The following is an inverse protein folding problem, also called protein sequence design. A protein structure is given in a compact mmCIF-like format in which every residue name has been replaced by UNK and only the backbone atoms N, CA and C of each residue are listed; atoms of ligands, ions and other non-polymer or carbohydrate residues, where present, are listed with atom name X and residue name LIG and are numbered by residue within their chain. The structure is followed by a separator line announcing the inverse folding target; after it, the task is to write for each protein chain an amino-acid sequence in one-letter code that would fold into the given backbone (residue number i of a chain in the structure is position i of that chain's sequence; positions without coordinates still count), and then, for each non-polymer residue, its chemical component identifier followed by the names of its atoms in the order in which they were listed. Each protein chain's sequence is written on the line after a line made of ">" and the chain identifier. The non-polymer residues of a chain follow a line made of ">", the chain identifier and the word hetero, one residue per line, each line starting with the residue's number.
data_IF_934549035723
#
_entry.id   IF_934549035723
#
_cell.length_a   1.000
_cell.length_b   1.000
_cell.length_c   1.000
_cell.angle_alpha   90.00
_cell.angle_beta   90.00
_cell.angle_gamma   90.00
#
_symmetry.space_group_name_H-M   'P 1'
#
loop_
_entity.id
_entity.type
_entity.pdbx_description
1 polymer ?
#
# COMPACT_ATOMS: atom_id res chain seq x y z
N UNK A 1 -36.71 -19.33 -11.04
CA UNK A 1 -35.77 -18.21 -12.08
C UNK A 1 -36.90 -17.10 -12.27
N UNK A 2 -36.40 -16.08 -12.53
CA UNK A 2 -37.19 -14.69 -13.21
C UNK A 2 -36.33 -14.29 -14.75
N UNK A 3 -36.94 -14.05 -15.97
CA UNK A 3 -36.56 -13.95 -16.85
C UNK A 3 -37.23 -12.83 -17.61
N UNK A 4 -36.71 -12.61 -18.91
CA UNK A 4 -37.12 -11.52 -19.65
C UNK A 4 -38.19 -10.39 -19.26
N UNK A 5 -38.22 -9.64 -18.66
CA UNK A 5 -38.44 -8.55 -17.95
C UNK A 5 -38.39 -7.48 -18.32
N UNK A 6 -39.18 -6.21 -18.37
CA UNK A 6 -39.09 -4.67 -19.01
C UNK A 6 -38.61 -4.14 -17.43
N UNK A 7 -40.39 -4.34 -16.19
CA UNK A 7 -39.56 -3.68 -15.26
C UNK A 7 -39.72 -4.63 -14.31
N UNK A 8 -39.14 -4.78 -13.30
CA UNK A 8 -39.60 -5.19 -11.75
C UNK A 8 -39.21 -4.37 -10.80
N UNK A 9 -40.30 -3.88 -10.02
CA UNK A 9 -40.14 -2.83 -8.66
C UNK A 9 -40.40 -4.06 -7.60
N UNK A 10 -39.25 -4.46 -6.72
CA UNK A 10 -39.20 -5.01 -5.57
C UNK A 10 -39.51 -4.57 -4.35
N UNK A 11 -40.71 -4.33 -3.65
CA UNK A 11 -40.89 -3.26 -2.12
C UNK A 11 -40.17 -3.86 -1.67
N UNK A 12 -40.60 -5.31 -1.05
CA UNK A 12 -40.11 -6.25 -0.19
C UNK A 12 -39.97 -7.29 -0.70
N UNK A 13 -38.93 -7.91 0.11
CA UNK A 13 -38.46 -9.42 -0.87
C UNK A 13 -38.11 -10.28 0.78
N UNK A 14 -38.34 -11.45 0.62
CA UNK A 14 -37.87 -12.56 1.11
C UNK A 14 -37.69 -13.61 0.76
N UNK A 15 -36.87 -14.41 0.17
CA UNK A 15 -36.70 -15.49 -0.61
C UNK A 15 -35.80 -16.46 -0.04
N UNK A 16 -36.59 -17.65 0.25
CA UNK A 16 -35.94 -18.82 1.05
C UNK A 16 -36.14 -20.22 0.30
N UNK A 17 -34.72 -20.29 -0.76
CA UNK A 17 -35.00 -20.86 -1.85
C UNK A 17 -33.44 -21.33 -1.99
N UNK A 18 -32.97 -23.01 -2.26
CA UNK A 18 -31.85 -23.04 -2.31
C UNK A 18 -30.98 -22.88 -3.30
N UNK A 19 -31.20 -22.24 -4.90
CA UNK A 19 -31.30 -21.74 -6.14
C UNK A 19 -32.13 -20.85 -7.01
N UNK A 20 -31.81 -19.44 -7.04
CA UNK A 20 -31.88 -18.82 -7.63
C UNK A 20 -31.77 -17.89 -8.62
N UNK A 21 -32.39 -17.64 -9.63
CA UNK A 21 -31.89 -17.47 -11.19
C UNK A 21 -32.63 -16.11 -11.50
N UNK A 22 -31.58 -15.25 -12.14
CA UNK A 22 -32.60 -13.80 -12.44
C UNK A 22 -31.32 -13.06 -13.90
N UNK A 23 -32.43 -13.79 -14.82
CA UNK A 23 -31.79 -13.27 -15.74
C UNK A 23 -32.63 -11.57 -17.09
N UNK A 24 -31.87 -11.59 -17.84
CA UNK A 24 -32.67 -10.57 -18.87
C UNK A 24 -33.23 -10.02 -18.74
N UNK A 25 -32.95 -8.51 -17.64
CA UNK A 25 -34.04 -7.40 -16.82
C UNK A 25 -33.74 -6.48 -17.42
N UNK A 26 -34.08 -5.55 -17.61
CA UNK A 26 -33.84 -4.26 -18.39
C UNK A 26 -33.72 -3.21 -17.41
N UNK A 27 -35.00 -3.21 -16.11
CA UNK A 27 -35.09 -2.44 -14.92
C UNK A 27 -35.49 -3.58 -13.81
N UNK A 28 -35.07 -3.37 -12.68
CA UNK A 28 -34.91 -4.81 -11.22
C UNK A 28 -34.64 -3.41 -10.19
N UNK A 29 -35.84 -2.71 -9.77
CA UNK A 29 -35.57 -2.07 -8.22
C UNK A 29 -35.90 -3.08 -7.20
N UNK A 30 -34.86 -3.00 -6.32
CA UNK A 30 -35.17 -3.55 -4.90
C UNK A 30 -35.25 -2.20 -3.76
N UNK A 31 -35.96 -2.18 -2.64
CA UNK A 31 -35.78 -1.46 -2.06
C UNK A 31 -35.84 -2.36 -0.77
N UNK A 32 -35.66 -3.39 -0.48
CA UNK A 32 -35.64 -4.34 0.46
C UNK A 32 -35.51 -5.99 0.43
N UNK A 33 -34.65 -6.51 0.10
CA UNK A 33 -34.44 -7.84 0.21
C UNK A 33 -33.98 -8.62 1.13
N UNK A 34 -34.31 -9.86 1.68
CA UNK A 34 -33.67 -10.82 2.56
C UNK A 34 -33.88 -11.99 1.86
N UNK A 35 -32.47 -12.98 1.34
CA UNK A 35 -32.19 -13.60 0.46
C UNK A 35 -31.19 -14.80 1.63
N UNK A 36 -32.01 -16.32 1.47
CA UNK A 36 -31.44 -16.87 1.95
C UNK A 36 -31.56 -18.04 1.26
N UNK A 37 -30.63 -19.03 0.67
CA UNK A 37 -30.17 -20.06 0.09
C UNK A 37 -29.02 -20.44 -0.12
N UNK A 38 -28.45 -21.59 -1.09
CA UNK A 38 -27.42 -21.83 -1.73
C UNK A 38 -26.82 -21.00 -2.23
N UNK A 39 -27.26 -20.81 -3.31
CA UNK A 39 -27.11 -19.84 -4.83
C UNK A 39 -27.55 -19.28 -5.00
N UNK A 40 -27.38 -17.93 -5.37
CA UNK A 40 -27.61 -16.26 -6.13
C UNK A 40 -26.90 -16.38 -7.70
N UNK A 41 -27.55 -16.65 -8.55
CA UNK A 41 -27.17 -15.68 -9.98
C UNK A 41 -27.96 -14.90 -10.40
N UNK A 42 -27.09 -14.16 -11.07
CA UNK A 42 -27.65 -12.66 -11.67
C UNK A 42 -26.75 -12.04 -12.56
N UNK A 43 -27.45 -12.12 -13.40
CA UNK A 43 -27.31 -11.80 -15.14
C UNK A 43 -27.94 -10.89 -15.98
N UNK A 44 -27.04 -10.16 -17.04
CA UNK A 44 -27.91 -9.04 -17.78
C UNK A 44 -28.74 -8.52 -17.63
N UNK A 45 -28.44 -7.22 -16.46
CA UNK A 45 -29.23 -6.07 -15.88
C UNK A 45 -28.95 -5.41 -16.60
N UNK A 46 -29.74 -4.44 -17.01
CA UNK A 46 -29.20 -2.71 -17.25
C UNK A 46 -28.91 -1.54 -16.37
N UNK A 47 -30.05 -2.05 -14.98
CA UNK A 47 -30.36 -1.26 -14.13
C UNK A 47 -30.52 -1.96 -12.66
N UNK A 48 -29.85 -2.24 -11.60
CA UNK A 48 -30.07 -3.11 -10.35
C UNK A 48 -30.03 -1.76 -9.35
N UNK A 49 -30.81 -1.10 -8.93
CA UNK A 49 -31.03 -0.59 -7.80
C UNK A 49 -31.16 -1.28 -6.48
N UNK A 50 -30.58 -1.48 -5.32
CA UNK A 50 -30.41 -1.92 -4.12
C UNK A 50 -30.37 -0.89 -2.76
N UNK A 51 -31.71 -0.47 -2.62
CA UNK A 51 -31.28 -0.12 -1.37
C UNK A 51 -31.05 -0.64 0.02
N UNK A 52 -31.69 -1.71 0.15
CA UNK A 52 -31.11 -2.92 1.33
C UNK A 52 -31.28 -3.94 0.90
N UNK A 53 -29.99 -5.03 0.75
CA UNK A 53 -30.29 -6.40 1.14
C UNK A 53 -29.43 -6.81 2.26
N UNK A 54 -29.81 -7.97 2.79
CA UNK A 54 -28.87 -8.95 3.10
C UNK A 54 -29.32 -10.01 2.54
N UNK A 55 -27.82 -11.11 2.56
CA UNK A 55 -27.78 -12.21 1.87
C UNK A 55 -26.81 -13.00 2.90
N UNK A 56 -27.58 -14.04 3.27
CA UNK A 56 -27.20 -15.44 3.66
C UNK A 56 -27.09 -16.94 2.95
N UNK A 57 -25.96 -17.03 2.23
CA UNK A 57 -25.90 -18.24 1.46
C UNK A 57 -24.88 -18.39 1.08
N UNK A 58 -24.11 -19.84 0.49
CA UNK A 58 -22.73 -20.32 -0.31
C UNK A 58 -22.83 -19.02 -1.01
N UNK A 59 -23.16 -18.96 -2.34
CA UNK A 59 -22.19 -18.73 -3.50
C UNK A 59 -23.29 -17.00 -4.34
N UNK A 60 -23.11 -15.89 -4.28
CA UNK A 60 -23.34 -15.40 -5.17
C UNK A 60 -22.49 -15.04 -5.84
N UNK A 61 -23.37 -14.59 -7.32
CA UNK A 61 -22.03 -14.45 -8.65
C UNK A 61 -23.60 -13.39 -9.46
N UNK A 62 -22.58 -12.52 -10.22
CA UNK A 62 -23.27 -11.05 -10.48
C UNK A 62 -22.54 -11.34 -12.02
N UNK A 63 -22.88 -10.93 -12.82
CA UNK A 63 -22.25 -11.13 -14.30
C UNK A 63 -23.31 -9.72 -15.05
N UNK A 64 -22.95 -9.08 -15.39
CA UNK A 64 -23.02 -8.29 -16.90
C UNK A 64 -23.91 -6.83 -16.31
N UNK A 65 -23.66 -6.29 -15.59
CA UNK A 65 -24.54 -5.18 -15.11
C UNK A 65 -23.82 -4.24 -15.51
N UNK A 66 -24.80 -3.23 -16.15
CA UNK A 66 -24.41 -1.64 -16.41
C UNK A 66 -24.59 -0.96 -15.57
N UNK A 67 -25.42 -1.11 -14.09
CA UNK A 67 -25.18 -0.17 -13.46
C UNK A 67 -26.07 -0.48 -11.84
N UNK A 68 -25.32 -0.40 -11.11
CA UNK A 68 -25.94 -1.45 -9.64
C UNK A 68 -25.30 -0.87 -8.67
N UNK A 69 -26.26 0.47 -8.64
CA UNK A 69 -26.08 1.26 -7.02
C UNK A 69 -26.62 0.97 -5.85
N UNK A 70 -25.79 0.29 -4.95
CA UNK A 70 -25.98 -0.56 -3.43
C UNK A 70 -25.81 0.23 -2.48
N UNK A 71 -27.08 0.88 -1.80
CA UNK A 71 -27.06 1.88 -0.55
C UNK A 71 -26.79 1.08 0.63
N UNK A 72 -27.14 0.14 0.79
CA UNK A 72 -26.67 -0.56 2.35
C UNK A 72 -26.61 -2.11 1.77
N UNK A 73 -26.07 -2.92 2.25
CA UNK A 73 -25.52 -4.26 1.82
C UNK A 73 -25.15 -5.04 3.07
N UNK A 74 -25.71 -6.33 3.67
CA UNK A 74 -25.21 -7.35 4.38
C UNK A 74 -24.51 -8.60 3.31
N UNK A 75 -23.27 -9.13 3.26
CA UNK A 75 -23.28 -10.65 2.72
C UNK A 75 -22.71 -11.39 3.80
N UNK A 76 -23.30 -12.44 3.98
CA UNK A 76 -22.49 -13.29 5.18
C UNK A 76 -22.58 -15.29 4.42
N UNK A 77 -21.46 -15.17 3.63
CA UNK A 77 -21.77 -16.59 3.12
C UNK A 77 -20.32 -16.95 2.73
N UNK A 78 -20.46 -18.06 1.65
CA UNK A 78 -18.46 -18.65 1.12
C UNK A 78 -18.16 -18.06 0.06
N UNK A 79 -18.86 -17.49 -0.81
CA UNK A 79 -18.15 -16.81 -2.35
C UNK A 79 -19.44 -15.91 -3.15
N UNK A 80 -18.54 -14.48 -2.90
CA UNK A 80 -19.19 -13.73 -3.80
C UNK A 80 -18.59 -13.42 -4.97
N UNK A 81 -18.63 -13.29 -6.08
CA UNK A 81 -18.19 -12.77 -7.91
C UNK A 81 -19.16 -12.15 -8.15
N UNK A 82 -18.02 -11.40 -8.66
CA UNK A 82 -18.95 -9.95 -9.40
C UNK A 82 -18.02 -9.63 -11.35
N UNK A 83 -18.11 -9.65 -11.66
CA UNK A 83 -17.89 -9.88 -13.15
C UNK A 83 -18.40 -8.86 -13.98
N UNK A 84 -17.67 -7.81 -14.81
CA UNK A 84 -18.24 -7.42 -15.66
C UNK A 84 -19.55 -6.01 -15.38
N UNK A 85 -19.02 -5.07 -14.59
CA UNK A 85 -20.15 -4.01 -14.08
C UNK A 85 -19.64 -2.90 -14.38
N UNK A 86 -19.95 -1.65 -15.28
CA UNK A 86 -19.36 -0.76 -15.77
C UNK A 86 -19.82 0.00 -14.48
N UNK A 87 -20.79 0.48 -13.97
CA UNK A 87 -20.88 1.38 -12.32
C UNK A 87 -21.51 0.56 -11.29
N UNK A 88 -20.85 0.72 -10.28
CA UNK A 88 -20.53 -0.16 -8.45
C UNK A 88 -21.26 0.53 -7.33
N UNK A 89 -21.66 2.01 -7.20
CA UNK A 89 -21.84 2.50 -6.24
C UNK A 89 -21.94 1.78 -4.71
N UNK A 90 -21.19 1.58 -3.82
CA UNK A 90 -21.39 1.14 -2.64
C UNK A 90 -21.27 2.52 -1.57
N UNK A 91 -22.42 2.65 -1.21
CA UNK A 91 -23.05 3.56 0.38
C UNK A 91 -22.00 2.75 1.81
N UNK A 92 -22.86 1.55 1.89
CA UNK A 92 -22.36 0.52 2.88
C UNK A 92 -22.29 0.08 2.71
N UNK A 93 -21.65 -1.84 3.00
CA UNK A 93 -20.73 -3.03 2.76
C UNK A 93 -20.46 -3.34 3.97
N UNK A 94 -21.56 -4.58 4.66
CA UNK A 94 -20.34 -5.32 5.45
C UNK A 94 -20.34 -7.12 4.64
N UNK A 95 -19.01 -7.17 4.64
CA UNK A 95 -19.28 -8.60 3.83
C UNK A 95 -18.07 -9.97 4.79
N UNK A 96 -18.52 -10.30 5.16
CA UNK A 96 -18.27 -12.00 5.94
C UNK A 96 -18.22 -12.94 5.22
N UNK A 97 -16.96 -13.52 4.75
CA UNK A 97 -17.15 -15.18 4.11
C UNK A 97 -15.88 -15.78 3.57
N UNK A 98 -15.55 -16.64 2.96
CA UNK A 98 -14.66 -17.47 2.84
C UNK A 98 -13.87 -16.63 1.72
N UNK A 99 -14.53 -15.77 0.36
CA UNK A 99 -14.12 -15.32 -0.36
C UNK A 99 -14.61 -14.84 -0.84
N UNK A 100 -14.02 -13.64 -1.37
CA UNK A 100 -14.58 -12.52 -2.64
C UNK A 100 -13.66 -11.96 -3.78
N UNK A 101 -14.04 -12.31 -5.17
CA UNK A 101 -13.71 -11.48 -6.31
C UNK A 101 -14.40 -10.86 -7.13
N UNK A 102 -13.58 -9.63 -7.62
CA UNK A 102 -14.06 -8.90 -8.20
C UNK A 102 -13.45 -8.85 -9.72
N UNK A 103 -14.03 -8.79 -10.78
CA UNK A 103 -13.36 -8.33 -11.84
C UNK A 103 -14.01 -7.46 -12.83
N UNK A 104 -13.39 -7.06 -13.57
CA UNK A 104 -13.58 -5.71 -14.80
C UNK A 104 -14.78 -5.13 -14.41
N UNK A 105 -14.12 -3.79 -13.56
CA UNK A 105 -15.21 -2.66 -13.02
C UNK A 105 -14.71 -1.56 -13.55
N UNK A 106 -15.44 -0.85 -14.42
CA UNK A 106 -14.94 0.60 -14.82
C UNK A 106 -15.38 1.74 -13.29
N UNK A 107 -15.75 1.50 -12.76
CA UNK A 107 -16.46 2.51 -11.93
C UNK A 107 -16.61 2.23 -10.43
N UNK A 108 -16.31 2.10 -9.83
CA UNK A 108 -16.16 1.37 -7.96
C UNK A 108 -16.32 2.54 -6.80
N UNK A 109 -17.12 3.28 -6.72
CA UNK A 109 -17.20 3.99 -5.09
C UNK A 109 -17.87 3.44 -4.70
N UNK A 110 -16.87 3.26 -3.41
CA UNK A 110 -17.41 2.68 -1.90
C UNK A 110 -16.91 3.69 -0.58
N UNK A 111 -18.35 4.12 -0.05
CA UNK A 111 -17.89 5.08 1.13
C UNK A 111 -17.85 4.38 2.47
N UNK A 112 -18.01 3.37 2.65
CA UNK A 112 -18.08 2.49 3.42
C UNK A 112 -18.15 1.06 4.03
N UNK A 113 -16.78 0.34 3.97
CA UNK A 113 -16.81 -1.14 3.86
C UNK A 113 -16.27 -1.48 4.93
N UNK A 114 -16.66 -2.79 5.46
CA UNK A 114 -16.10 -3.57 6.82
C UNK A 114 -16.03 -5.27 6.02
N UNK A 115 -15.17 -5.60 5.95
CA UNK A 115 -14.74 -6.99 4.93
C UNK A 115 -14.15 -7.57 5.83
N UNK A 116 -14.19 -9.14 6.36
CA UNK A 116 -13.82 -9.96 6.74
C UNK A 116 -14.21 -11.52 6.59
N UNK A 117 -12.76 -12.22 6.13
CA UNK A 117 -12.62 -13.00 5.30
C UNK A 117 -11.24 -14.29 5.14
N UNK A 118 -11.53 -14.88 4.64
CA UNK A 118 -10.06 -15.87 4.20
C UNK A 118 -9.47 -14.46 3.09
N UNK A 119 -10.29 -14.77 1.61
CA UNK A 119 -9.72 -14.27 0.95
C UNK A 119 -10.21 -12.99 -0.15
N UNK A 120 -9.54 -12.20 -0.52
CA UNK A 120 -10.43 -11.04 -1.19
C UNK A 120 -9.18 -10.79 -2.62
N UNK A 121 -10.01 -10.79 -3.56
CA UNK A 121 -9.31 -10.31 -5.04
C UNK A 121 -9.72 -9.50 -5.95
N UNK A 122 -8.97 -8.74 -6.14
CA UNK A 122 -9.39 -7.66 -7.21
C UNK A 122 -8.71 -7.20 -8.45
N UNK A 123 -9.38 -7.24 -9.29
CA UNK A 123 -8.52 -7.58 -10.79
C UNK A 123 -9.57 -6.39 -11.34
N UNK A 124 -8.94 -5.92 -12.90
CA UNK A 124 -9.28 -4.89 -13.69
C UNK A 124 -10.22 -3.42 -13.64
N UNK A 125 -9.84 -3.04 -12.72
CA UNK A 125 -10.36 -1.68 -12.29
C UNK A 125 -9.87 -0.17 -12.60
N UNK A 126 -11.25 0.28 -13.44
CA UNK A 126 -10.56 1.40 -14.01
C UNK A 126 -10.02 2.82 -13.25
N UNK A 127 -11.60 2.65 -12.15
CA UNK A 127 -11.45 3.64 -10.94
C UNK A 127 -12.25 3.05 -9.81
N UNK A 128 -11.24 2.75 -8.68
CA UNK A 128 -11.98 2.51 -7.71
C UNK A 128 -11.74 3.85 -6.08
N UNK A 129 -12.56 4.40 -5.35
CA UNK A 129 -12.58 5.74 -4.45
C UNK A 129 -13.20 4.57 -3.53
N UNK A 130 -12.39 4.33 -2.32
CA UNK A 130 -12.84 3.94 -0.67
C UNK A 130 -12.55 5.16 0.27
N UNK A 131 -13.52 5.72 0.46
CA UNK A 131 -13.73 6.50 1.92
C UNK A 131 -13.15 6.03 3.03
N UNK A 132 -14.26 5.33 3.65
CA UNK A 132 -13.42 4.55 4.79
C UNK A 132 -13.63 3.04 4.90
N UNK A 133 -12.22 1.87 4.66
CA UNK A 133 -13.08 0.67 4.90
C UNK A 133 -11.91 -0.03 6.25
N UNK A 134 -12.10 -0.89 6.76
CA UNK A 134 -11.79 -1.59 7.53
C UNK A 134 -11.71 -3.00 7.01
N UNK A 135 -10.70 -3.67 6.58
CA UNK A 135 -10.32 -4.92 5.70
C UNK A 135 -9.58 -6.11 7.09
N UNK A 136 -10.20 -7.28 7.22
CA UNK A 136 -10.07 -7.83 8.31
C UNK A 136 -9.67 -9.67 7.24
N UNK A 137 -8.62 -9.46 6.54
CA UNK A 137 -8.85 -10.85 5.73
C UNK A 137 -7.51 -11.17 5.57
N UNK A 138 -7.38 -12.91 5.63
CA UNK A 138 -5.87 -13.24 5.70
C UNK A 138 -5.06 -13.16 4.30
N UNK A 139 -5.72 -12.85 3.14
CA UNK A 139 -5.42 -12.45 2.00
C UNK A 139 -6.18 -11.15 1.06
N UNK A 140 -5.00 -10.67 0.79
CA UNK A 140 -6.13 -9.14 -0.37
C UNK A 140 -4.77 -9.51 -1.30
N UNK A 141 -5.25 -9.48 -2.77
CA UNK A 141 -4.56 -9.44 -3.96
C UNK A 141 -5.37 -8.48 -4.63
N UNK A 142 -4.93 -7.58 -5.69
CA UNK A 142 -4.94 -6.16 -6.02
C UNK A 142 -4.39 -6.35 -7.40
N UNK A 143 -5.05 -6.61 -8.10
CA UNK A 143 -3.95 -6.25 -9.70
C UNK A 143 -4.84 -4.61 -10.73
N UNK A 144 -4.23 -4.58 -11.40
CA UNK A 144 -4.68 -4.18 -12.35
C UNK A 144 -5.29 -2.74 -12.50
N UNK A 145 -5.15 -2.26 -11.88
CA UNK A 145 -6.07 -0.71 -11.36
C UNK A 145 -5.25 0.55 -12.04
N UNK A 146 -6.21 0.62 -12.70
CA UNK A 146 -5.76 2.69 -13.56
C UNK A 146 -6.06 4.20 -11.92
N UNK A 147 -6.73 3.69 -11.44
CA UNK A 147 -6.67 4.83 -10.17
C UNK A 147 -7.39 4.15 -9.62
N UNK A 148 -6.65 3.79 -7.97
CA UNK A 148 -6.90 3.35 -6.67
C UNK A 148 -6.86 4.91 -5.37
N UNK A 149 -8.27 5.41 -5.21
CA UNK A 149 -7.91 6.38 -3.88
C UNK A 149 -8.38 6.18 -2.49
N UNK A 150 -7.92 6.12 -1.78
CA UNK A 150 -8.21 5.48 -0.25
C UNK A 150 -7.82 6.60 0.54
N UNK A 151 -8.73 7.33 1.35
CA UNK A 151 -9.29 7.99 1.99
C UNK A 151 -8.53 7.77 3.56
N UNK A 152 -9.35 6.61 3.97
CA UNK A 152 -9.40 5.84 5.94
C UNK A 152 -9.56 4.68 4.96
N UNK A 153 -8.61 3.98 5.29
CA UNK A 153 -8.35 2.35 6.04
C UNK A 153 -7.57 2.35 7.07
N UNK A 154 -8.07 0.44 7.36
CA UNK A 154 -7.41 -0.41 8.23
C UNK A 154 -7.31 -1.50 8.01
N UNK A 155 -5.84 -2.28 7.86
CA UNK A 155 -5.73 -3.43 6.90
C UNK A 155 -5.64 -4.27 8.32
N UNK A 156 -6.00 -5.25 8.72
CA UNK A 156 -5.47 -6.37 9.43
C UNK A 156 -5.76 -7.91 8.61
N UNK A 157 -3.98 -8.40 8.33
CA UNK A 157 -4.37 -9.45 7.94
C UNK A 157 -2.78 -10.35 7.44
N UNK A 158 -3.06 -11.75 6.93
CA UNK A 158 -1.25 -12.10 7.06
C UNK A 158 -0.99 -11.07 5.12
N UNK A 159 -1.39 -11.27 4.63
CA UNK A 159 -0.94 -10.84 3.17
C UNK A 159 -1.44 -9.90 2.28
N UNK A 160 -0.94 -8.60 1.88
CA UNK A 160 -1.57 -8.20 0.85
C UNK A 160 -0.71 -8.07 -0.05
N UNK A 161 -0.88 -7.92 -1.41
CA UNK A 161 -0.02 -7.51 -2.82
C UNK A 161 -1.14 -6.45 -3.61
N UNK A 162 -0.18 -6.05 -4.07
CA UNK A 162 -0.92 -4.92 -4.70
C UNK A 162 0.52 -4.68 -6.04
N UNK A 163 -0.41 -5.05 -7.40
CA UNK A 163 0.29 -5.29 -8.84
C UNK A 163 -0.09 -4.03 -9.37
N UNK A 164 0.37 -3.31 -10.38
CA UNK A 164 0.21 -2.49 -11.89
C UNK A 164 -0.81 -1.21 -11.42
N UNK A 165 -0.49 -0.84 -10.20
CA UNK A 165 -1.60 0.73 -10.12
C UNK A 165 -0.82 2.10 -10.89
N UNK A 166 -1.52 2.34 -12.02
CA UNK A 166 -1.14 3.90 -12.42
C UNK A 166 -0.98 4.76 -11.11
N UNK A 167 -2.15 4.91 -10.45
CA UNK A 167 -2.27 5.99 -9.81
C UNK A 167 -2.52 5.71 -7.91
N UNK A 168 -1.95 5.30 -6.96
CA UNK A 168 -2.75 5.37 -5.94
C UNK A 168 -2.47 6.47 -4.73
N UNK A 169 -3.19 7.17 -4.19
CA UNK A 169 -3.59 8.22 -3.55
C UNK A 169 -3.97 7.60 -2.13
N UNK A 170 -3.20 7.34 -0.82
CA UNK A 170 -3.35 6.75 0.41
C UNK A 170 -3.60 8.08 1.21
N UNK A 171 -4.64 8.56 1.95
CA UNK A 171 -4.43 9.81 2.57
C UNK A 171 -4.60 9.26 4.26
N UNK A 172 -5.18 8.01 4.64
CA UNK A 172 -5.17 7.49 6.54
C UNK A 172 -4.98 5.96 6.18
N UNK A 173 -4.05 5.90 6.42
CA UNK A 173 -3.55 4.09 6.36
C UNK A 173 -2.97 3.72 7.34
N UNK A 174 -3.72 2.61 8.31
CA UNK A 174 -3.24 2.08 9.45
C UNK A 174 -2.65 0.74 9.19
N UNK A 175 -1.45 -0.47 8.66
CA UNK A 175 -1.58 -1.95 8.38
C UNK A 175 -1.36 -2.63 9.70
N UNK A 176 -1.81 -3.57 9.90
CA UNK A 176 -1.09 -4.23 10.85
C UNK A 176 -1.14 -5.71 9.87
N UNK A 177 -0.19 -6.66 10.08
CA UNK A 177 0.19 -7.87 9.73
C UNK A 177 1.30 -8.27 8.36
N UNK A 178 1.89 -9.95 8.09
CA UNK A 178 3.00 -10.28 8.30
C UNK A 178 3.16 -10.01 7.07
N UNK A 179 2.87 -9.53 5.65
CA UNK A 179 3.75 -8.93 4.83
C UNK A 179 2.81 -7.92 3.88
N UNK A 180 2.98 -6.64 3.06
CA UNK A 180 2.78 -6.30 2.09
C UNK A 180 3.57 -6.22 0.96
N UNK A 181 3.00 -6.50 -0.45
CA UNK A 181 4.07 -6.37 -1.13
C UNK A 181 3.46 -5.32 -2.41
N UNK A 182 4.65 -4.24 -2.47
CA UNK A 182 3.75 -3.84 -3.83
C UNK A 182 4.61 -3.90 -4.86
N UNK A 183 4.24 -3.69 -5.99
CA UNK A 183 4.68 -3.83 -7.90
C UNK A 183 4.40 -2.79 -8.44
N UNK A 184 4.93 -2.11 -9.20
CA UNK A 184 5.12 -1.32 -10.72
C UNK A 184 3.91 -0.23 -10.18
N UNK A 185 3.89 0.65 -9.47
CA UNK A 185 3.27 1.65 -9.54
C UNK A 185 3.78 2.82 -9.83
N UNK A 186 3.05 3.73 -10.44
CA UNK A 186 3.62 5.12 -11.70
C UNK A 186 3.48 5.95 -10.61
N UNK A 187 2.89 6.51 -9.48
CA UNK A 187 2.34 7.13 -8.93
C UNK A 187 1.60 6.86 -7.53
N UNK A 188 2.46 6.95 -5.81
CA UNK A 188 2.36 6.08 -4.80
C UNK A 188 2.15 7.82 -3.86
N UNK A 189 1.48 8.74 -3.74
CA UNK A 189 1.73 9.45 -2.94
C UNK A 189 0.72 9.45 -1.27
N UNK A 190 1.25 9.29 -0.08
CA UNK A 190 1.03 8.70 0.76
C UNK A 190 1.20 9.94 2.12
N UNK A 191 0.01 10.24 2.45
CA UNK A 191 0.36 11.61 3.50
C UNK A 191 0.24 11.02 4.95
N UNK A 192 -0.30 9.86 5.34
CA UNK A 192 -0.47 9.72 6.78
C UNK A 192 -0.36 7.68 6.71
N UNK A 193 0.91 7.05 7.03
CA UNK A 193 0.62 5.98 7.32
C UNK A 193 1.61 5.40 8.79
N UNK A 194 0.91 4.34 9.19
CA UNK A 194 1.72 3.29 9.80
C UNK A 194 1.50 1.90 9.71
N UNK A 195 2.58 1.58 9.69
CA UNK A 195 2.91 0.45 9.46
C UNK A 195 3.43 -0.84 10.70
N UNK A 196 2.97 -1.69 11.53
CA UNK A 196 3.16 -3.03 12.29
C UNK A 196 3.16 -4.23 11.63
N UNK A 197 3.90 -4.83 11.53
CA UNK A 197 4.12 -6.20 10.41
C UNK A 197 5.50 -6.70 10.32
N UNK A 198 5.39 -7.81 9.83
CA UNK A 198 7.02 -8.54 9.67
C UNK A 198 7.91 -7.63 8.86
N UNK A 199 7.30 -7.93 7.29
CA UNK A 199 7.43 -7.50 5.92
C UNK A 199 7.27 -6.92 5.11
N UNK A 200 7.93 -5.43 4.64
CA UNK A 200 7.41 -4.78 3.33
C UNK A 200 8.67 -5.08 1.96
N UNK A 201 8.17 -5.11 1.15
CA UNK A 201 9.00 -4.87 -0.43
C UNK A 201 7.52 -4.16 -0.90
N UNK A 202 8.90 -3.05 -1.48
CA UNK A 202 8.21 -2.55 -2.80
C UNK A 202 9.12 -2.56 -4.02
N UNK A 203 8.72 -2.53 -5.07
CA UNK A 203 9.25 -2.59 -6.02
C UNK A 203 9.42 -1.71 -6.93
N UNK A 204 9.94 -1.02 -8.09
CA UNK A 204 9.22 -0.51 -8.86
C UNK A 204 8.27 0.78 -9.07
N UNK A 205 9.03 1.83 -8.46
CA UNK A 205 8.11 3.11 -8.22
C UNK A 205 8.35 4.01 -8.88
N UNK A 206 7.66 4.47 -9.78
CA UNK A 206 8.36 6.05 -10.36
C UNK A 206 8.29 6.99 -9.24
N UNK A 207 7.27 7.45 -8.62
CA UNK A 207 6.64 8.22 -7.47
C UNK A 207 6.08 8.23 -6.44
N UNK A 208 7.06 8.06 -5.50
CA UNK A 208 6.58 7.82 -4.12
C UNK A 208 6.92 8.92 -3.18
N UNK A 209 5.83 10.23 -2.94
CA UNK A 209 5.80 10.91 -1.79
C UNK A 209 5.36 10.87 -0.61
N UNK A 210 5.81 10.90 0.55
CA UNK A 210 5.56 10.40 1.70
C UNK A 210 5.67 11.58 2.45
N UNK A 211 4.70 11.84 3.16
CA UNK A 211 4.43 13.15 4.21
C UNK A 211 4.71 12.77 5.76
N UNK A 212 4.31 11.49 6.32
CA UNK A 212 4.81 11.16 7.40
C UNK A 212 4.38 9.48 7.14
N UNK A 213 5.31 8.79 7.62
CA UNK A 213 5.20 7.64 7.79
C UNK A 213 5.91 7.25 9.29
N UNK A 214 5.48 5.83 9.82
CA UNK A 214 5.91 5.63 11.20
C UNK A 214 6.12 3.53 10.88
N UNK A 215 6.91 3.39 11.01
CA UNK A 215 7.57 1.88 10.83
C UNK A 215 8.00 1.31 11.97
N UNK A 216 7.14 0.10 12.05
CA UNK A 216 7.51 -0.93 12.96
C UNK A 216 7.71 -2.09 12.86
N UNK A 217 8.57 -2.13 12.35
CA UNK A 217 8.43 -4.06 11.99
C UNK A 217 9.84 -4.71 11.54
N UNK A 218 10.10 -5.78 11.05
CA UNK A 218 11.64 -6.91 11.30
C UNK A 218 12.05 -5.90 9.89
N UNK A 219 11.07 -6.22 9.01
CA UNK A 219 11.65 -5.98 7.37
C UNK A 219 11.64 -4.88 6.65
N UNK A 220 11.83 -3.87 6.14
CA UNK A 220 11.65 -3.60 4.74
C UNK A 220 12.40 -3.38 3.72
N UNK A 221 12.38 -3.86 2.66
CA UNK A 221 13.12 -3.70 1.05
C UNK A 221 12.87 -3.27 -0.05
N UNK A 222 13.06 -1.91 -0.25
CA UNK A 222 12.58 -1.00 -1.34
C UNK A 222 13.54 -0.64 -2.48
N UNK A 223 13.44 -1.62 -3.46
CA UNK A 223 13.85 -1.67 -4.78
C UNK A 223 13.64 -0.47 -5.96
N UNK A 224 14.47 -0.29 -7.10
CA UNK A 224 14.07 0.50 -8.32
C UNK A 224 12.89 1.90 -8.08
N UNK A 225 13.27 2.96 -7.44
CA UNK A 225 12.43 4.03 -6.91
C UNK A 225 12.98 5.33 -7.54
N UNK A 226 12.69 5.57 -8.67
CA UNK A 226 12.79 7.22 -9.37
C UNK A 226 12.58 8.40 -8.14
N UNK A 227 11.50 8.54 -8.08
CA UNK A 227 11.99 9.33 -6.39
C UNK A 227 10.81 9.36 -5.73
N UNK A 228 11.21 9.82 -4.39
CA UNK A 228 10.97 8.74 -3.35
C UNK A 228 11.20 10.27 -2.39
N UNK A 229 10.64 11.55 -2.09
CA UNK A 229 10.54 12.60 -1.16
C UNK A 229 10.12 12.02 0.23
N UNK A 230 10.51 11.87 1.31
CA UNK A 230 10.23 11.61 2.28
C UNK A 230 10.49 13.20 3.64
N UNK A 231 9.28 13.53 3.97
CA UNK A 231 8.42 14.60 4.87
C UNK A 231 9.15 14.23 5.88
N UNK A 232 8.36 13.65 6.69
CA UNK A 232 8.87 12.77 8.37
C UNK A 232 8.58 11.36 8.55
N UNK A 233 9.92 10.84 8.65
CA UNK A 233 9.78 9.29 9.35
C UNK A 233 10.30 8.77 10.67
N UNK A 234 9.91 7.77 10.88
CA UNK A 234 10.36 7.25 11.96
C UNK A 234 9.93 5.21 11.53
N UNK A 235 11.11 4.92 11.79
CA UNK A 235 11.71 3.32 11.53
C UNK A 235 12.50 2.81 12.34
N UNK A 236 11.39 1.75 13.24
CA UNK A 236 12.14 0.92 14.34
C UNK A 236 11.74 -0.59 13.51
N UNK A 237 12.53 -1.43 13.76
CA UNK A 237 12.79 -2.92 13.24
C UNK A 237 13.95 -3.54 13.49
N UNK A 238 14.30 -4.74 12.15
CA UNK A 238 15.62 -5.06 12.59
C UNK A 238 16.33 -5.05 11.55
N UNK A 239 15.93 -4.77 10.21
CA UNK A 239 16.23 -4.34 8.18
C UNK A 239 15.42 -3.43 7.75
N UNK A 240 16.50 -2.65 6.97
CA UNK A 240 15.87 -1.61 6.01
C UNK A 240 16.79 -1.78 5.33
N UNK A 241 16.69 -2.16 4.16
CA UNK A 241 17.26 -2.61 2.15
C UNK A 241 16.54 -1.33 1.82
N UNK A 242 17.96 -0.50 0.60
CA UNK A 242 17.53 0.62 -0.50
C UNK A 242 18.12 0.11 -1.24
N UNK A 243 17.62 -0.27 -2.29
CA UNK A 243 18.40 -0.30 -4.10
C UNK A 243 17.54 0.44 -4.70
N UNK A 244 18.92 1.03 -5.30
CA UNK A 244 18.31 2.04 -7.00
C UNK A 244 17.24 2.61 -6.99
N UNK A 245 17.84 4.06 -6.20
CA UNK A 245 16.70 5.15 -6.19
C UNK A 245 17.89 6.40 -6.95
N UNK A 246 16.85 6.73 -8.06
CA UNK A 246 17.72 7.87 -8.60
C UNK A 246 17.57 9.35 -7.60
N UNK A 247 16.47 9.11 -7.18
CA UNK A 247 16.31 10.39 -5.91
C UNK A 247 15.46 10.05 -4.20
N UNK A 248 16.12 10.40 -3.16
CA UNK A 248 16.04 10.12 -1.97
C UNK A 248 16.02 11.68 -1.95
N UNK A 249 14.73 12.00 -0.94
CA UNK A 249 14.86 13.46 0.01
C UNK A 249 14.41 12.96 1.21
N UNK A 250 15.08 12.92 2.19
CA UNK A 250 14.40 12.99 3.54
C UNK A 250 14.93 14.31 4.52
N UNK A 251 13.65 14.81 4.92
CA UNK A 251 13.27 16.11 5.70
C UNK A 251 14.02 15.91 7.15
N UNK A 252 13.06 15.14 7.74
CA UNK A 252 13.43 14.57 9.34
C UNK A 252 13.35 12.93 9.21
N UNK A 253 14.77 12.19 9.81
CA UNK A 253 13.84 10.85 10.00
C UNK A 253 14.39 10.66 11.05
N UNK A 254 13.81 9.62 11.70
CA UNK A 254 14.03 8.97 13.10
C UNK A 254 14.66 7.19 13.03
N UNK A 255 15.48 6.43 12.44
CA UNK A 255 15.64 5.31 12.35
C UNK A 255 16.47 5.08 13.78
N UNK A 256 15.61 3.42 14.20
CA UNK A 256 16.17 2.76 15.27
C UNK A 256 16.02 1.23 14.74
N UNK A 257 17.02 0.93 13.70
CA UNK A 257 17.27 -0.21 13.32
C UNK A 257 18.54 -1.24 13.93
N UNK A 258 18.62 -2.10 13.81
CA UNK A 258 19.84 -3.16 13.76
C UNK A 258 20.60 -3.11 12.37
N UNK A 259 20.05 -3.28 11.27
CA UNK A 259 20.84 -3.27 10.21
C UNK A 259 20.22 -2.22 9.24
N UNK A 260 21.35 -1.28 8.30
CA UNK A 260 20.82 -0.17 7.24
C UNK A 260 21.61 -0.44 6.34
N UNK A 261 20.94 -0.87 5.39
CA UNK A 261 21.48 -1.43 3.90
C UNK A 261 21.15 -0.01 2.76
N UNK A 262 22.18 0.52 2.40
CA UNK A 262 21.94 1.37 1.15
C UNK A 262 23.01 1.60 0.21
N UNK A 263 21.95 1.54 -1.20
CA UNK A 263 22.85 0.86 -2.28
C UNK A 263 22.33 1.73 -3.83
N UNK A 264 23.27 2.14 -4.15
CA UNK A 264 23.10 2.96 -6.11
C UNK A 264 22.01 3.95 -5.97
N UNK A 265 22.44 4.92 -5.06
CA UNK A 265 21.52 6.12 -4.81
C UNK A 265 22.35 7.15 -5.95
N UNK A 266 21.53 7.63 -6.92
CA UNK A 266 22.15 9.08 -7.80
C UNK A 266 22.24 10.35 -6.61
N UNK A 267 21.19 10.58 -5.88
CA UNK A 267 20.96 11.59 -5.16
C UNK A 267 19.99 11.26 -3.95
N UNK A 268 20.95 11.22 -2.56
CA UNK A 268 20.49 10.88 -1.59
C UNK A 268 20.22 12.63 -0.23
N UNK A 269 19.71 13.32 -0.25
CA UNK A 269 19.74 14.64 0.49
C UNK A 269 19.10 14.03 1.89
N UNK A 270 19.95 14.64 2.90
CA UNK A 270 19.13 14.36 4.42
C UNK A 270 19.31 16.20 5.17
N UNK A 271 18.18 16.48 5.54
CA UNK A 271 18.09 17.33 6.33
C UNK A 271 18.44 16.91 7.61
N UNK A 272 17.77 16.66 8.37
CA UNK A 272 17.85 16.22 9.55
C UNK A 272 17.55 14.43 10.02
N UNK A 273 18.69 13.54 10.56
CA UNK A 273 18.68 12.25 10.87
C UNK A 273 18.72 12.24 12.07
N UNK A 274 18.22 11.14 12.69
CA UNK A 274 19.17 10.49 14.02
C UNK A 274 18.59 8.88 13.82
N UNK A 275 19.77 8.50 13.48
CA UNK A 275 20.20 7.04 13.43
C UNK A 275 20.87 6.50 14.82
N UNK A 276 19.80 5.51 15.36
CA UNK A 276 20.59 4.28 16.34
C UNK A 276 20.52 2.81 15.65
N UNK A 277 21.18 2.03 15.92
CA UNK A 277 21.56 0.92 15.29
C UNK A 277 23.06 0.16 15.49
N UNK A 278 22.95 -1.11 14.70
CA UNK A 278 24.39 -1.99 14.86
C UNK A 278 25.20 -1.59 13.86
N UNK A 279 24.88 -1.51 12.85
CA UNK A 279 25.41 -1.76 11.04
C UNK A 279 24.56 -0.77 10.36
N UNK A 280 25.16 0.17 9.74
CA UNK A 280 24.84 0.68 8.37
C UNK A 280 26.51 0.81 7.73
N UNK A 281 25.69 0.28 6.17
CA UNK A 281 26.39 0.80 4.99
C UNK A 281 25.44 1.31 3.94
N UNK A 282 26.29 2.23 3.40
CA UNK A 282 25.61 2.87 2.38
C UNK A 282 27.04 2.63 1.27
N UNK A 283 26.80 2.37 -0.55
CA UNK A 283 27.69 1.81 -0.91
C UNK A 283 27.10 3.06 -2.29
N UNK A 284 27.94 3.00 -3.34
CA UNK A 284 27.26 3.77 -4.64
C UNK A 284 26.52 5.19 -4.60
N UNK A 285 27.01 5.92 -4.11
CA UNK A 285 26.26 7.09 -4.04
C UNK A 285 26.97 8.33 -5.04
N UNK A 286 26.32 8.83 -5.86
CA UNK A 286 26.76 9.82 -6.36
C UNK A 286 26.62 11.23 -5.41
N UNK A 287 25.92 11.84 -4.81
CA UNK A 287 25.32 12.79 -4.12
C UNK A 287 25.13 12.67 -2.64
N UNK A 288 25.19 12.67 -1.70
CA UNK A 288 25.26 12.67 -0.45
C UNK A 288 24.91 13.92 0.46
N UNK A 289 24.52 15.11 0.41
CA UNK A 289 24.35 15.78 1.37
C UNK A 289 23.55 15.67 2.88
N UNK A 290 24.00 16.06 3.46
CA UNK A 290 23.20 15.97 5.23
C UNK A 290 23.63 17.34 5.88
N UNK A 291 22.56 17.89 6.36
CA UNK A 291 22.96 18.87 7.09
C UNK A 291 23.19 19.01 8.68
N UNK A 292 22.04 17.85 9.47
CA UNK A 292 22.38 17.94 10.39
C UNK A 292 21.90 16.38 10.58
N UNK A 293 23.26 15.45 11.32
CA UNK A 293 23.33 13.68 12.02
C UNK A 293 23.58 13.67 13.23
N UNK A 294 23.05 13.00 13.29
CA UNK A 294 23.27 12.02 14.85
C UNK A 294 23.52 10.71 14.68
N UNK A 295 24.29 9.61 14.55
CA UNK A 295 24.67 8.75 14.91
C UNK A 295 25.05 7.76 16.01
N UNK A 296 24.48 6.90 16.06
CA UNK A 296 25.16 6.18 17.67
C UNK A 296 24.81 4.74 16.78
N UNK A 297 25.62 3.53 17.22
CA UNK A 297 26.00 2.55 16.90
C UNK A 297 27.17 2.02 16.90
N UNK A 298 27.41 0.49 16.13
CA UNK A 298 28.66 -0.08 16.40
C UNK A 298 29.77 0.42 15.14
N UNK A 299 28.94 -0.25 13.78
CA UNK A 299 29.67 0.14 12.73
C UNK A 299 28.93 0.85 11.52
N UNK A 300 29.82 1.77 10.95
CA UNK A 300 29.56 2.73 10.13
C UNK A 300 30.22 2.38 8.39
N UNK A 301 29.69 1.63 7.34
CA UNK A 301 30.17 1.95 6.04
C UNK A 301 30.11 2.58 5.47
N UNK A 302 31.11 3.26 4.75
CA UNK A 302 30.89 4.29 3.41
C UNK A 302 31.58 3.71 2.22
N UNK A 303 31.17 3.10 1.33
CA UNK A 303 31.91 3.46 0.05
C UNK A 303 31.38 3.78 -1.16
N UNK A 304 32.18 4.63 -2.04
CA UNK A 304 31.72 4.68 -3.67
C UNK A 304 31.34 6.21 -3.35
N UNK A 305 31.81 7.30 -2.44
CA UNK A 305 31.05 8.14 -2.62
C UNK A 305 31.42 9.40 -3.50
N UNK A 306 30.66 10.21 -4.57
CA UNK A 306 31.84 11.27 -5.57
C UNK A 306 31.40 12.21 -4.57
N UNK A 307 30.65 12.69 -3.89
CA UNK A 307 30.16 13.97 -3.38
C UNK A 307 29.25 13.94 -1.88
N UNK A 308 30.07 14.15 -0.68
CA UNK A 308 29.56 14.16 0.77
C UNK A 308 29.62 15.20 1.46
N UNK A 309 28.90 16.36 1.38
CA UNK A 309 29.06 17.72 2.17
C UNK A 309 28.03 16.94 3.45
N UNK A 310 28.95 17.41 4.52
CA UNK A 310 27.89 17.16 6.02
C UNK A 310 28.48 18.60 6.67
N UNK A 311 27.27 19.31 7.21
CA UNK A 311 27.37 20.45 7.84
C UNK A 311 27.79 19.92 9.30
N UNK A 312 26.69 19.33 9.96
CA UNK A 312 26.91 19.17 11.57
C UNK A 312 26.55 17.69 11.60
N UNK A 313 27.44 17.10 12.50
CA UNK A 313 27.68 15.93 12.60
C UNK A 313 27.96 15.17 14.13
N UNK A 314 27.69 14.54 14.33
CA UNK A 314 27.71 13.52 15.56
C UNK A 314 28.11 12.05 16.14
N UNK A 315 28.89 11.59 15.95
CA UNK A 315 28.96 10.44 15.74
C UNK A 315 29.36 9.12 16.71
N UNK A 316 29.12 8.54 17.25
CA UNK A 316 29.22 8.06 18.35
C UNK A 316 29.30 6.53 17.92
N UNK A 317 30.51 6.03 17.28
CA UNK A 317 30.50 4.64 16.56
C UNK A 317 31.42 3.91 16.91
N UNK A 318 31.97 2.44 16.91
CA UNK A 318 32.75 1.96 17.34
C UNK A 318 33.85 1.87 16.07
N UNK A 319 33.70 1.42 15.19
CA UNK A 319 34.31 1.42 14.39
C UNK A 319 33.52 2.40 12.32
N UNK A 320 34.40 3.14 12.16
CA UNK A 320 34.00 3.85 10.84
C UNK A 320 34.89 3.51 9.82
N UNK A 321 34.37 2.99 8.41
CA UNK A 321 35.34 2.74 7.55
C UNK A 321 34.92 3.62 6.49
N UNK A 322 35.59 4.12 5.73
CA UNK A 322 35.10 5.18 4.48
C UNK A 322 36.12 5.15 3.45
N UNK A 323 35.52 4.24 2.42
CA UNK A 323 36.59 4.23 0.92
C UNK A 323 35.91 4.96 -0.14
N UNK A 324 37.05 5.76 -0.72
CA UNK A 324 36.88 5.86 -1.67
C UNK A 324 35.32 7.37 -2.34
N UNK A 325 35.78 7.88 -1.39
CA UNK A 325 35.14 9.75 -1.28
C UNK A 325 36.16 10.61 -1.97
N UNK A 326 35.36 11.06 -3.52
CA UNK A 326 36.20 12.00 -4.41
C UNK A 326 35.95 13.79 -3.66
N UNK A 327 34.54 13.82 -2.95
CA UNK A 327 34.37 15.23 -2.38
C UNK A 327 33.81 15.05 -1.10
N UNK A 328 34.53 15.30 0.37
CA UNK A 328 34.51 15.20 1.26
C UNK A 328 34.21 16.58 2.13
N UNK A 329 33.42 17.90 2.48
CA UNK A 329 33.28 18.96 3.20
C UNK A 329 32.73 18.54 4.42
N UNK A 330 33.49 18.59 5.39
CA UNK A 330 32.63 18.65 6.82
C UNK A 330 32.97 19.91 7.52
N UNK A 331 32.05 20.78 8.03
CA UNK A 331 31.97 21.96 8.62
C UNK A 331 31.93 21.90 10.15
N UNK A 332 31.18 21.17 10.70
CA UNK A 332 31.26 20.83 12.24
C UNK A 332 31.09 19.18 12.30
N UNK A 333 32.16 18.46 12.59
CA UNK A 333 31.83 17.34 13.36
C UNK A 333 31.92 16.52 14.70
N UNK A 334 31.41 16.08 15.45
CA UNK A 334 32.24 15.44 16.60
C UNK A 334 32.23 14.07 16.47
N UNK A 335 33.07 13.23 16.60
CA UNK A 335 33.50 12.05 16.84
C UNK A 335 33.85 11.33 17.90
N UNK A 336 33.51 10.36 18.10
CA UNK A 336 33.68 9.20 19.57
C UNK A 336 33.73 8.06 18.81
N UNK A 337 34.87 7.08 18.88
CA UNK A 337 35.12 5.59 18.48
C UNK A 337 36.43 5.39 18.67
N UNK A 338 36.54 3.34 18.59
CA UNK A 338 37.85 3.14 19.05
C UNK A 338 38.37 3.09 17.37
N UNK A 339 37.73 3.20 16.28
CA UNK A 339 38.83 2.88 15.16
C UNK A 339 38.16 3.74 14.14
N UNK A 340 38.94 4.79 13.48
CA UNK A 340 38.47 5.25 12.19
C UNK A 340 39.61 4.88 11.17
N UNK A 341 39.13 4.49 9.94
CA UNK A 341 39.45 3.97 8.96
C UNK A 341 38.91 4.83 7.68
N UNK A 342 40.40 5.19 6.96
CA UNK A 342 39.68 6.21 5.49
C UNK A 342 40.85 5.99 4.37
N UNK A 343 40.53 5.66 3.31
CA UNK A 343 40.85 5.07 2.35
C UNK A 343 40.56 5.66 1.19
N UNK A 344 41.56 6.74 0.42
CA UNK A 344 41.87 7.11 -0.70
C UNK A 344 40.50 8.12 -0.77
N UNK A 345 41.07 9.52 -0.61
CA UNK A 345 39.87 10.57 -1.19
C UNK A 345 41.17 11.36 -2.01
N UNK A 346 40.10 11.29 -2.93
CA UNK A 346 40.85 12.16 -4.06
C UNK A 346 40.13 13.87 -3.93
N UNK A 347 41.51 14.68 -3.42
CA UNK A 347 41.11 15.64 -3.31
C UNK A 347 41.51 16.62 -4.55
N UNK A 348 40.74 16.07 -5.45
CA UNK A 348 40.88 17.50 -6.53
C UNK A 348 40.57 18.96 -6.25
N UNK A 349 41.67 19.61 -5.66
CA UNK A 349 41.92 20.73 -5.71
C UNK A 349 41.84 21.62 -6.80
N UNK A 350 40.95 22.42 -7.56
CA UNK A 350 41.42 23.32 -8.59
C UNK A 350 39.67 24.62 -8.46
#
# INVERSE_FOLDING_TARGET
>A
MVYDISYLPIKHCMWLVELLMVYDISYLLIKHCMWSGELLMVYDISYLPIKHCMWLGEGLMVYDISYLPIKHCMWSGEGLMVYDISYLPIKHCMWSGELLMVYDISYLPIKHCMWSGELLMVYDISYLLIKHCMWSVEGLMVYDISYLLIKHCMWSGELLMVYDISYLPIKHCMWSGEGLIVYDISYLPIKHCMWSGELLIVYDISYLPIKHCMWLGEGLMVYDISYLPIKHCMWSGEGLMVYDISYLLIKHCMWSVEGLMVYDISYLLIKHCMWSGELLMVYDISYLPIKHCMWSGELLMVYDISYLPIKHCMWLVELLMVYDISYLPIKHCVWSGELLIVYMISATSQ
#
